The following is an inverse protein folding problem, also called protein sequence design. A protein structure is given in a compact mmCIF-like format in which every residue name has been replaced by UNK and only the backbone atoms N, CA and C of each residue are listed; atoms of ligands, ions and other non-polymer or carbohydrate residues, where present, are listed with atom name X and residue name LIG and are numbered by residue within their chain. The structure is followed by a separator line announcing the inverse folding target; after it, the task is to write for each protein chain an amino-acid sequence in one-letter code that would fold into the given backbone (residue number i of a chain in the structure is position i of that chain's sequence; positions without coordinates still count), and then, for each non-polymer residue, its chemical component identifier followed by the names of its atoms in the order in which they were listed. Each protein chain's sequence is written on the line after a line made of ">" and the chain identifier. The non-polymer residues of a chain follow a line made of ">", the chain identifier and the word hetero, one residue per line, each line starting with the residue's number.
data_IF_342842486876
#
_entry.id   IF_342842486876
#
_cell.length_a   1.000
_cell.length_b   1.000
_cell.length_c   1.000
_cell.angle_alpha   90.00
_cell.angle_beta   90.00
_cell.angle_gamma   90.00
#
_symmetry.space_group_name_H-M   'P 1'
#
loop_
_entity.id
_entity.type
_entity.pdbx_description
1 polymer ?
#
# COMPACT_ATOMS: atom_id res chain seq x y z
N UNK A 1 35.61 -9.90 -23.77
CA UNK A 1 35.97 -9.91 -22.53
C UNK A 1 34.87 -9.75 -21.50
N UNK A 2 35.30 -10.47 -20.70
CA UNK A 2 33.70 -10.27 -19.46
C UNK A 2 34.33 -9.33 -18.56
N UNK A 3 33.74 -8.10 -18.21
CA UNK A 3 33.43 -7.00 -17.84
C UNK A 3 33.64 -7.05 -16.31
N UNK A 4 34.89 -6.60 -15.95
CA UNK A 4 35.16 -7.48 -14.36
C UNK A 4 34.02 -6.74 -13.20
N UNK A 5 33.54 -6.01 -13.63
CA UNK A 5 31.88 -5.46 -12.97
C UNK A 5 30.30 -5.80 -12.87
N UNK A 6 31.01 -7.16 -14.36
CA UNK A 6 29.32 -8.47 -14.46
C UNK A 6 30.11 -9.42 -13.32
N UNK A 7 31.56 -9.78 -13.72
CA UNK A 7 31.70 -10.90 -12.96
C UNK A 7 31.18 -11.14 -11.55
N UNK A 8 31.90 -9.68 -11.11
CA UNK A 8 31.53 -8.81 -9.47
C UNK A 8 30.06 -9.04 -9.54
N UNK A 9 28.99 -8.35 -10.14
CA UNK A 9 27.59 -8.38 -9.73
C UNK A 9 27.37 -9.82 -9.89
N UNK A 10 27.55 -10.81 -10.70
CA UNK A 10 27.24 -11.80 -10.38
C UNK A 10 27.71 -12.55 -9.04
N UNK A 11 28.85 -13.12 -9.14
CA UNK A 11 29.01 -12.93 -7.29
C UNK A 11 28.53 -12.36 -6.27
N UNK A 12 28.15 -11.57 -6.53
CA UNK A 12 27.82 -10.75 -5.18
C UNK A 12 25.83 -11.08 -5.30
N UNK A 13 25.53 -10.65 -6.37
CA UNK A 13 23.96 -11.43 -6.88
C UNK A 13 24.01 -12.70 -5.98
N UNK A 14 24.95 -13.93 -6.47
CA UNK A 14 24.85 -15.40 -6.50
C UNK A 14 25.00 -15.58 -4.71
N UNK A 15 25.69 -14.79 -4.09
CA UNK A 15 25.95 -14.85 -2.45
C UNK A 15 24.82 -14.09 -1.61
N UNK A 16 23.92 -12.84 -2.07
CA UNK A 16 23.08 -12.76 -1.69
C UNK A 16 21.57 -13.45 -1.93
N UNK A 17 21.39 -14.35 -2.69
CA UNK A 17 20.91 -15.69 -3.36
C UNK A 17 21.10 -16.75 -2.02
N UNK A 18 22.22 -16.86 -1.86
CA UNK A 18 22.51 -18.04 -1.03
C UNK A 18 22.43 -17.45 0.28
N UNK A 19 22.02 -16.05 0.73
CA UNK A 19 21.72 -15.46 2.00
C UNK A 19 19.92 -15.81 1.99
N UNK A 20 19.30 -15.70 1.14
CA UNK A 20 17.82 -15.52 0.73
C UNK A 20 17.35 -14.67 0.53
N UNK A 21 18.19 -13.28 0.30
CA UNK A 21 17.71 -12.22 -0.47
C UNK A 21 17.30 -12.93 -1.75
N UNK A 22 16.34 -12.04 -2.24
CA UNK A 22 15.67 -12.18 -3.56
C UNK A 22 16.34 -10.98 -4.47
N UNK A 23 17.01 -11.80 -5.65
CA UNK A 23 17.38 -10.72 -6.50
C UNK A 23 16.83 -10.76 -7.68
N UNK A 24 16.70 -9.92 -8.77
CA UNK A 24 16.11 -10.07 -10.01
C UNK A 24 17.37 -10.54 -11.13
N UNK A 25 17.24 -10.24 -12.39
CA UNK A 25 17.76 -10.22 -13.58
C UNK A 25 19.00 -9.40 -13.59
N UNK A 26 20.14 -9.75 -13.80
CA UNK A 26 21.35 -8.80 -13.80
C UNK A 26 21.13 -8.12 -15.06
N UNK A 27 21.51 -6.70 -14.96
CA UNK A 27 21.42 -5.94 -16.23
C UNK A 27 22.46 -5.18 -16.40
N UNK A 28 22.96 -4.58 -17.48
CA UNK A 28 24.20 -4.30 -17.64
C UNK A 28 24.31 -2.76 -18.52
N UNK A 29 24.85 -1.64 -18.79
CA UNK A 29 25.07 -0.86 -19.34
C UNK A 29 26.25 -0.02 -18.87
N UNK A 30 26.44 0.80 -20.19
CA UNK A 30 27.79 1.66 -20.32
C UNK A 30 27.19 3.08 -21.06
N UNK A 31 28.05 3.56 -20.06
CA UNK A 31 27.49 4.91 -19.98
C UNK A 31 28.18 5.91 -20.91
N UNK A 32 28.01 7.40 -21.56
CA UNK A 32 28.36 8.08 -22.62
C UNK A 32 29.86 8.37 -22.49
N UNK A 33 30.61 8.21 -21.51
CA UNK A 33 31.68 8.02 -21.31
C UNK A 33 32.80 6.51 -21.74
N UNK A 34 31.82 5.76 -21.46
CA UNK A 34 32.43 3.84 -21.64
C UNK A 34 32.68 3.59 -20.38
N UNK A 35 31.70 3.89 -19.00
CA UNK A 35 32.32 3.47 -17.98
C UNK A 35 30.90 2.40 -18.32
N UNK A 36 31.49 1.79 -17.61
CA UNK A 36 30.59 0.07 -17.60
C UNK A 36 29.81 0.31 -16.09
N UNK A 37 28.51 -0.74 -15.75
CA UNK A 37 28.26 -0.49 -14.65
C UNK A 37 27.01 -2.04 -14.64
N UNK A 38 26.46 -2.49 -13.78
CA UNK A 38 26.13 -3.38 -13.82
C UNK A 38 25.11 -3.62 -12.22
N UNK A 39 23.61 -3.56 -12.81
CA UNK A 39 22.81 -3.64 -11.34
C UNK A 39 21.66 -4.62 -11.83
N UNK A 40 21.14 -4.79 -10.99
CA UNK A 40 19.59 -5.80 -9.75
C UNK A 40 18.90 -5.40 -9.17
N UNK A 41 17.91 -5.60 -9.24
CA UNK A 41 16.34 -5.00 -8.03
C UNK A 41 16.82 -6.06 -7.39
N UNK A 42 17.00 -5.87 -5.87
CA UNK A 42 16.40 -6.60 -4.60
C UNK A 42 15.14 -6.70 -3.74
N UNK A 43 15.10 -7.68 -3.22
CA UNK A 43 13.74 -7.60 -2.97
C UNK A 43 12.93 -6.39 -2.26
N UNK A 44 13.80 -6.06 -1.25
CA UNK A 44 13.60 -4.57 -0.82
C UNK A 44 12.68 -3.49 -2.02
N UNK A 45 12.98 -3.80 -2.83
CA UNK A 45 12.44 -2.91 -4.13
C UNK A 45 13.29 -1.89 -4.38
N UNK A 46 14.62 -2.24 -3.77
CA UNK A 46 15.78 -1.06 -4.34
C UNK A 46 16.83 -1.46 -5.10
N UNK A 47 16.96 -0.73 -6.67
CA UNK A 47 18.30 -1.14 -7.46
C UNK A 47 19.68 -1.38 -6.54
N UNK A 48 20.37 -2.67 -6.49
CA UNK A 48 21.87 -2.55 -6.22
C UNK A 48 22.65 -2.38 -8.06
N UNK A 49 23.57 -0.99 -7.71
CA UNK A 49 24.34 -0.58 -8.75
C UNK A 49 25.58 -1.54 -8.51
N UNK A 50 26.39 -1.87 -9.11
CA UNK A 50 27.54 -2.30 -9.20
C UNK A 50 28.93 -1.60 -10.20
N UNK A 51 29.30 -1.06 -9.86
CA UNK A 51 30.13 0.19 -10.84
C UNK A 51 31.94 0.21 -9.62
N UNK A 52 32.78 0.58 -10.38
CA UNK A 52 34.24 1.38 -10.23
C UNK A 52 34.31 2.79 -9.81
N UNK A 53 32.88 3.53 -10.81
CA UNK A 53 32.61 4.87 -11.12
C UNK A 53 31.56 5.43 -9.93
N UNK A 54 31.37 6.83 -9.78
CA UNK A 54 30.68 7.40 -8.92
C UNK A 54 29.08 7.62 -10.22
N UNK A 55 27.91 7.02 -9.27
CA UNK A 55 26.48 7.36 -10.33
C UNK A 55 26.77 8.90 -10.26
N UNK A 56 26.17 9.58 -10.91
CA UNK A 56 25.05 11.26 -11.43
C UNK A 56 24.16 11.38 -10.58
N UNK A 57 24.43 12.10 -10.00
CA UNK A 57 23.62 12.52 -8.44
C UNK A 57 21.99 12.77 -9.34
N UNK A 58 21.92 13.66 -9.86
CA UNK A 58 21.08 14.39 -10.81
C UNK A 58 19.70 13.51 -11.53
N UNK A 59 20.25 11.78 -11.91
CA UNK A 59 19.44 10.58 -12.30
C UNK A 59 19.01 10.08 -11.50
N UNK A 60 19.56 10.13 -10.32
CA UNK A 60 19.09 9.11 -9.27
C UNK A 60 17.74 9.31 -8.28
N UNK A 61 16.92 8.43 -8.32
CA UNK A 61 15.69 8.30 -7.41
C UNK A 61 15.97 6.93 -6.56
N UNK A 62 16.05 5.71 -6.88
CA UNK A 62 16.01 5.00 -5.92
C UNK A 62 17.42 3.75 -6.14
N UNK A 63 18.38 3.91 -5.91
CA UNK A 63 19.81 2.62 -6.29
C UNK A 63 20.48 3.49 -5.40
N UNK A 64 20.96 2.34 -5.03
CA UNK A 64 21.93 1.61 -4.08
C UNK A 64 23.72 1.30 -4.71
N UNK A 65 24.77 2.09 -4.29
CA UNK A 65 26.12 1.96 -4.87
C UNK A 65 26.28 0.82 -4.08
N UNK A 66 27.33 -0.30 -4.46
CA UNK A 66 27.82 -1.06 -4.09
C UNK A 66 29.23 -1.38 -4.52
N UNK A 67 30.17 -1.73 -3.98
CA UNK A 67 31.71 -2.25 -4.56
C UNK A 67 32.41 -2.98 -3.65
N UNK A 68 31.77 -3.31 -2.53
CA UNK A 68 32.56 -4.18 -1.57
C UNK A 68 32.49 -5.58 -2.42
N UNK A 69 33.86 -6.10 -2.11
CA UNK A 69 34.24 -7.71 -2.67
C UNK A 69 34.23 -8.37 -1.53
N UNK A 70 34.86 -7.87 -0.09
CA UNK A 70 34.64 -8.89 1.36
C UNK A 70 33.36 -9.63 1.49
N UNK A 71 33.69 -10.81 1.69
CA UNK A 71 32.46 -11.72 1.94
C UNK A 71 31.63 -11.10 3.14
N UNK A 72 32.66 -10.36 4.46
CA UNK A 72 31.46 -10.15 5.25
C UNK A 72 30.33 -8.80 5.70
N UNK A 73 31.10 -7.90 4.22
CA UNK A 73 30.86 -6.86 3.91
C UNK A 73 29.04 -6.93 3.39
N UNK A 74 29.38 -8.26 2.05
CA UNK A 74 28.26 -8.48 1.57
C UNK A 74 27.25 -9.24 2.53
N UNK A 75 27.26 -10.31 3.29
CA UNK A 75 26.56 -10.92 4.23
C UNK A 75 26.01 -9.96 5.28
N UNK A 76 26.66 -8.28 5.61
CA UNK A 76 26.01 -7.72 6.33
C UNK A 76 25.05 -6.52 5.71
N UNK A 77 25.27 -6.82 4.59
CA UNK A 77 24.12 -6.20 3.31
C UNK A 77 23.20 -6.64 3.33
N UNK A 78 23.14 -8.09 3.18
CA UNK A 78 22.26 -9.21 3.13
C UNK A 78 21.67 -9.15 4.72
N UNK A 79 21.52 -9.38 5.46
CA UNK A 79 21.08 -9.13 6.78
C UNK A 79 20.33 -8.14 7.13
N UNK A 80 21.16 -6.93 6.22
CA UNK A 80 20.27 -5.42 6.59
C UNK A 80 18.66 -5.38 5.67
N UNK A 81 19.06 -5.72 4.19
CA UNK A 81 18.26 -5.84 3.22
C UNK A 81 17.48 -6.82 3.88
N UNK A 82 17.08 -8.10 4.24
CA UNK A 82 16.70 -8.53 4.89
C UNK A 82 15.63 -8.12 5.80
N UNK A 83 16.39 -7.15 6.90
CA UNK A 83 15.69 -6.78 7.86
C UNK A 83 14.56 -5.28 7.36
N UNK A 84 14.57 -4.76 6.71
CA UNK A 84 14.31 -3.75 5.83
C UNK A 84 13.07 -4.46 4.83
N UNK A 85 13.00 -5.81 4.12
CA UNK A 85 12.16 -6.24 3.81
C UNK A 85 11.04 -6.83 5.10
N UNK A 86 11.41 -7.55 5.84
CA UNK A 86 10.44 -8.11 7.17
C UNK A 86 9.96 -6.42 7.97
N UNK A 87 10.61 -5.65 7.96
CA UNK A 87 10.16 -4.05 8.40
C UNK A 87 8.70 -3.70 7.35
N UNK A 88 9.42 -3.37 6.23
CA UNK A 88 8.08 -2.96 5.50
C UNK A 88 6.60 -4.20 5.44
N UNK A 89 7.11 -5.56 5.35
CA UNK A 89 6.11 -6.21 5.83
C UNK A 89 5.42 -5.67 6.81
N UNK A 90 6.03 -5.80 8.21
CA UNK A 90 5.03 -5.13 9.39
C UNK A 90 4.14 -4.46 9.01
N UNK A 91 4.91 -3.11 8.78
CA UNK A 91 4.42 -1.61 8.36
C UNK A 91 3.13 -2.16 7.47
N UNK A 92 3.25 -2.81 6.44
CA UNK A 92 1.88 -3.24 5.72
C UNK A 92 0.65 -4.30 6.24
N UNK A 93 1.08 -4.63 7.15
CA UNK A 93 0.57 -5.90 8.00
C UNK A 93 -0.34 -4.79 9.18
N UNK A 94 0.20 -3.90 9.69
CA UNK A 94 -0.38 -2.53 10.80
C UNK A 94 -1.08 -1.57 10.05
N UNK A 95 -0.91 -1.26 8.87
CA UNK A 95 -1.76 -0.48 7.97
C UNK A 95 -2.91 -1.55 7.78
N UNK A 96 -3.08 -2.53 7.08
CA UNK A 96 -4.17 -3.72 6.58
C UNK A 96 -4.85 -3.78 7.73
N UNK A 97 -4.30 -4.14 8.83
CA UNK A 97 -5.36 -3.96 10.24
C UNK A 97 -6.32 -2.94 10.45
N UNK A 98 -5.50 -1.77 10.54
CA UNK A 98 -6.01 -0.51 10.74
C UNK A 98 -7.21 0.29 9.75
N UNK A 99 -6.48 -0.20 8.56
CA UNK A 99 -8.22 -0.40 7.07
C UNK A 99 -9.10 -1.27 7.81
N UNK A 100 -8.62 -2.08 8.00
CA UNK A 100 -10.01 -3.39 7.94
C UNK A 100 -10.82 -2.95 9.00
N UNK A 101 -10.23 -2.70 10.47
CA UNK A 101 -10.57 -1.85 11.68
C UNK A 101 -11.53 -0.35 11.28
N UNK A 102 -11.09 0.29 10.44
CA UNK A 102 -11.71 1.67 9.73
C UNK A 102 -13.16 1.02 9.06
N UNK A 103 -13.17 -0.23 7.90
CA UNK A 103 -14.25 -0.51 7.58
C UNK A 103 -15.01 -0.94 8.19
N UNK A 104 -15.00 -1.85 9.06
CA UNK A 104 -15.97 -2.89 10.08
C UNK A 104 -16.59 -1.24 10.98
N UNK A 105 -15.76 0.00 11.56
CA UNK A 105 -16.63 0.64 11.66
C UNK A 105 -17.81 1.25 11.20
N UNK A 106 -16.91 1.88 9.98
CA UNK A 106 -18.24 2.20 8.82
C UNK A 106 -19.31 1.44 8.30
N UNK A 107 -19.15 0.26 9.02
CA UNK A 107 -20.07 -0.85 8.04
C UNK A 107 -21.44 -0.91 9.05
N UNK A 108 -20.64 -0.87 10.91
CA UNK A 108 -21.90 -0.90 11.96
C UNK A 108 -22.35 0.54 11.88
N UNK A 109 -21.92 1.27 12.11
CA UNK A 109 -22.25 3.11 11.43
C UNK A 109 -23.86 2.98 10.40
N UNK A 110 -23.42 2.83 9.10
CA UNK A 110 -24.07 2.22 8.39
C UNK A 110 -25.47 1.42 8.41
N UNK A 111 -24.93 0.64 9.22
CA UNK A 111 -26.18 -0.82 9.44
C UNK A 111 -27.39 0.05 10.77
N UNK A 112 -26.75 1.04 11.91
CA UNK A 112 -27.34 1.36 12.94
C UNK A 112 -28.46 2.67 12.03
N UNK A 113 -27.47 3.47 11.26
CA UNK A 113 -28.57 4.45 10.85
C UNK A 113 -29.51 3.71 9.48
N UNK A 114 -29.43 2.42 8.91
CA UNK A 114 -30.29 1.91 7.98
C UNK A 114 -31.61 1.64 8.86
N UNK A 115 -30.80 0.70 10.36
CA UNK A 115 -32.36 0.21 11.32
C UNK A 115 -32.84 1.48 11.74
N UNK A 116 -32.21 2.82 12.19
CA UNK A 116 -32.89 3.42 12.94
C UNK A 116 -33.84 4.49 11.93
N UNK A 117 -33.10 4.47 10.93
CA UNK A 117 -34.05 5.13 9.44
C UNK A 117 -35.63 4.05 9.05
N UNK A 118 -34.99 2.76 9.11
CA UNK A 118 -36.24 1.88 8.98
C UNK A 118 -37.11 2.17 10.07
N UNK A 119 -36.77 2.32 11.56
CA UNK A 119 -37.72 2.55 12.77
C UNK A 119 -38.68 3.77 12.52
N UNK A 120 -38.22 4.63 12.29
CA UNK A 120 -38.51 6.19 12.18
C UNK A 120 -39.48 5.69 10.63
N UNK A 121 -39.19 5.38 9.80
CA UNK A 121 -40.30 5.24 8.78
C UNK A 121 -41.65 4.36 9.36
N UNK A 122 -41.33 3.06 10.25
CA UNK A 122 -42.35 2.42 10.43
C UNK A 122 -43.32 3.25 11.43
N UNK A 123 -42.18 4.17 12.41
CA UNK A 123 -43.27 4.91 13.31
C UNK A 123 -44.12 6.31 12.39
N UNK A 124 -43.63 6.57 11.33
CA UNK A 124 -44.26 7.46 10.78
C UNK A 124 -45.27 7.05 9.80
N UNK A 125 -44.99 5.38 9.48
CA UNK A 125 -46.30 5.10 8.87
C UNK A 125 -47.87 4.84 9.16
N UNK A 126 -47.17 4.29 10.96
CA UNK A 126 -47.99 3.86 11.90
C UNK A 126 -48.95 5.34 12.12
N UNK A 127 -48.20 6.40 12.34
CA UNK A 127 -48.60 8.11 12.24
C UNK A 127 -49.60 8.31 11.44
N UNK A 128 -49.47 8.28 10.32
CA UNK A 128 -50.39 8.25 9.12
C UNK A 128 -51.38 7.59 8.88
N UNK A 129 -51.20 6.21 9.02
CA UNK A 129 -52.30 5.60 9.35
C UNK A 129 -53.41 5.78 9.73
N UNK A 130 -52.81 6.38 11.50
CA UNK A 130 -53.76 6.54 12.39
C UNK A 130 -54.88 7.66 12.36
N UNK A 131 -54.12 8.75 10.82
CA UNK A 131 -55.52 9.60 10.80
C UNK A 131 -55.71 9.41 9.51
N UNK A 132 -55.67 8.16 9.04
CA UNK A 132 -56.47 8.10 7.33
C UNK A 132 -55.54 8.63 6.30
N UNK A 133 -54.15 8.89 6.55
CA UNK A 133 -53.37 9.51 5.49
C UNK A 133 -52.33 8.61 5.29
N UNK A 134 -52.90 7.35 4.81
CA UNK A 134 -51.45 6.34 4.70
C UNK A 134 -51.48 6.33 2.69
N UNK A 135 -52.33 6.98 2.39
CA UNK A 135 -52.27 7.11 0.92
C UNK A 135 -51.64 8.52 0.10
N UNK A 136 -51.05 9.06 0.86
CA UNK A 136 -50.36 10.29 1.13
C UNK A 136 -48.88 9.63 0.69
N UNK A 137 -47.80 10.40 -0.74
CA UNK A 137 -46.93 10.11 -0.87
C UNK A 137 -45.80 11.15 -1.30
N UNK A 138 -44.76 10.83 -1.20
CA UNK A 138 -43.36 12.08 -1.36
C UNK A 138 -43.70 13.46 -0.82
N UNK A 139 -43.57 14.62 -0.86
CA UNK A 139 -43.70 15.81 0.10
C UNK A 139 -44.88 15.72 0.42
N UNK A 140 -45.97 15.41 0.36
CA UNK A 140 -47.32 15.31 0.49
C UNK A 140 -47.19 14.72 1.78
N UNK A 141 -47.00 13.76 1.90
CA UNK A 141 -46.57 12.58 2.90
C UNK A 141 -45.52 13.59 4.36
N UNK A 142 -44.60 14.09 4.19
CA UNK A 142 -43.56 14.84 4.80
C UNK A 142 -44.02 15.96 5.50
N UNK A 143 -45.14 16.72 4.46
CA UNK A 143 -45.86 18.08 5.41
C UNK A 143 -47.14 17.29 6.21
N UNK A 144 -47.69 16.42 5.85
CA UNK A 144 -48.97 15.79 6.66
C UNK A 144 -48.05 15.55 8.56
N UNK A 145 -47.34 14.84 8.03
CA UNK A 145 -46.36 14.05 9.18
C UNK A 145 -46.37 15.51 10.34
N UNK A 146 -45.58 16.91 9.48
CA UNK A 146 -45.48 18.37 10.00
C UNK A 146 -46.26 18.57 10.97
N UNK A 147 -47.17 18.35 9.87
CA UNK A 147 -48.21 19.21 10.48
C UNK A 147 -48.72 18.31 11.49
N UNK A 148 -49.10 17.57 11.87
CA UNK A 148 -49.65 16.58 12.85
C UNK A 148 -48.50 16.66 14.05
N UNK A 149 -47.28 16.42 14.11
CA UNK A 149 -46.09 16.94 15.34
C UNK A 149 -46.33 17.72 15.66
N UNK A 150 -46.79 19.54 14.67
CA UNK A 150 -47.45 20.62 15.32
C UNK A 150 -48.71 21.17 15.58
N UNK A 151 -49.60 19.52 16.13
CA UNK A 151 -50.91 19.31 16.44
C UNK A 151 -52.20 20.03 15.78
N UNK A 152 -51.53 20.30 14.47
CA UNK A 152 -52.51 21.06 13.36
C UNK A 152 -53.10 20.50 12.71
N UNK A 153 -53.26 19.31 12.97
CA UNK A 153 -54.04 18.19 11.90
C UNK A 153 -54.30 16.96 12.79
#
# INVERSE_FOLDING_TARGET
>A
MTNEIHDRAERIRARLLKRGVRCGDLAHSINRYGEASSYFMVSTGVRLRISDHSCNTDWRVDEMDFWGEDPDAIDALAESLLQAVAERQKRSRESAAAFAAERADDMARRAEITLRTREEKSRNDEILAARGLSHLTGSRRHDALKKIRKGVL
#
